data_IF_109625742461
#
_entry.id   IF_109625742461
#
_cell.length_a   1.000
_cell.length_b   1.000
_cell.length_c   1.000
_cell.angle_alpha   90.00
_cell.angle_beta   90.00
_cell.angle_gamma   90.00
#
_symmetry.space_group_name_H-M   'P 1'
#
loop_
_entity.id
_entity.type
_entity.pdbx_description
1 polymer ?
#
# COMPACT_ATOMS: atom_id res chain seq x y z
N UNK A 1 -39.78 -15.61 -26.82
CA UNK A 1 -39.12 -16.06 -25.67
C UNK A 1 -38.09 -15.25 -26.19
N UNK A 2 -37.83 -14.25 -25.17
CA UNK A 2 -36.61 -13.14 -25.06
C UNK A 2 -35.60 -14.19 -25.67
N UNK A 3 -34.56 -13.09 -27.12
CA UNK A 3 -33.52 -13.48 -27.70
C UNK A 3 -32.74 -12.64 -26.57
N UNK A 4 -31.27 -12.93 -25.84
CA UNK A 4 -30.82 -12.40 -25.12
C UNK A 4 -29.43 -12.32 -25.83
N UNK A 5 -29.11 -11.27 -26.11
CA UNK A 5 -27.99 -11.21 -26.77
C UNK A 5 -26.57 -10.48 -25.99
N UNK A 6 -25.99 -12.28 -26.30
CA UNK A 6 -24.66 -12.67 -25.82
C UNK A 6 -23.76 -11.87 -25.94
N UNK A 7 -23.82 -10.90 -27.09
CA UNK A 7 -22.85 -9.79 -27.73
C UNK A 7 -22.59 -8.62 -26.86
N UNK A 8 -23.16 -8.32 -25.65
CA UNK A 8 -23.62 -7.29 -25.16
C UNK A 8 -22.91 -7.96 -23.42
N UNK A 9 -23.19 -9.19 -23.00
CA UNK A 9 -22.61 -9.59 -22.01
C UNK A 9 -21.07 -9.73 -22.00
N UNK A 10 -20.30 -10.49 -23.36
CA UNK A 10 -19.17 -10.03 -23.43
C UNK A 10 -18.32 -8.69 -23.33
N UNK A 11 -19.15 -8.08 -23.80
CA UNK A 11 -18.78 -6.32 -23.70
C UNK A 11 -19.03 -5.82 -22.11
N UNK A 12 -19.88 -6.16 -21.42
CA UNK A 12 -20.07 -5.42 -20.00
C UNK A 12 -19.29 -6.13 -19.10
N UNK A 13 -18.33 -7.41 -19.33
CA UNK A 13 -17.38 -7.80 -18.38
C UNK A 13 -16.28 -7.68 -18.87
N UNK A 14 -16.18 -7.32 -19.97
CA UNK A 14 -14.96 -6.87 -20.55
C UNK A 14 -14.51 -5.32 -20.03
N UNK A 15 -15.64 -4.33 -20.05
CA UNK A 15 -15.74 -3.47 -19.26
C UNK A 15 -14.98 -3.07 -17.48
N UNK A 16 -16.46 -4.11 -17.31
CA UNK A 16 -15.75 -4.07 -15.99
C UNK A 16 -14.50 -4.87 -15.52
N UNK A 17 -13.84 -6.02 -15.78
CA UNK A 17 -12.30 -6.08 -16.17
C UNK A 17 -11.27 -5.05 -16.07
N UNK A 18 -11.57 -4.06 -17.13
CA UNK A 18 -10.75 -2.82 -17.34
C UNK A 18 -11.16 -1.82 -15.93
N UNK A 19 -12.30 -1.79 -15.69
CA UNK A 19 -12.13 -0.59 -14.65
C UNK A 19 -11.89 -1.31 -13.28
N UNK A 20 -11.63 -3.32 -13.05
CA UNK A 20 -11.10 -3.10 -12.04
C UNK A 20 -9.45 -3.24 -11.97
N UNK A 21 -8.91 -3.26 -13.26
CA UNK A 21 -7.69 -2.96 -13.40
C UNK A 21 -7.17 -1.82 -13.38
N UNK A 22 -7.54 -0.83 -13.79
CA UNK A 22 -7.22 0.56 -13.78
C UNK A 22 -7.45 0.95 -11.89
N UNK A 23 -8.44 0.06 -11.40
CA UNK A 23 -8.52 0.50 -9.91
C UNK A 23 -7.53 0.01 -9.37
N UNK A 24 -7.25 -1.25 -9.79
CA UNK A 24 -6.07 -2.28 -8.72
C UNK A 24 -4.53 -1.20 -9.39
N UNK A 25 -3.99 -0.83 -10.27
CA UNK A 25 -3.46 0.67 -10.52
C UNK A 25 -2.91 1.48 -9.87
N UNK A 26 -4.03 2.26 -9.43
CA UNK A 26 -4.39 3.11 -9.02
C UNK A 26 -4.31 2.94 -7.70
N UNK A 27 -4.70 2.08 -6.61
CA UNK A 27 -5.05 1.65 -5.48
C UNK A 27 -3.49 1.36 -4.81
N UNK A 28 -2.65 0.39 -6.01
CA UNK A 28 -1.43 0.12 -5.84
C UNK A 28 -0.45 1.29 -6.07
N UNK A 29 -0.15 2.28 -7.37
CA UNK A 29 0.77 3.46 -7.22
C UNK A 29 0.26 4.66 -5.90
N UNK A 30 -0.86 4.42 -5.30
CA UNK A 30 -0.94 5.36 -3.95
C UNK A 30 -0.42 4.81 -2.93
N UNK A 31 -0.63 3.41 -2.40
CA UNK A 31 -0.13 2.67 -1.25
C UNK A 31 1.86 2.87 -1.26
N UNK A 32 2.30 2.78 -2.69
CA UNK A 32 3.69 2.90 -2.95
C UNK A 32 3.90 4.41 -2.58
N UNK A 33 3.26 5.49 -3.11
CA UNK A 33 3.81 6.61 -2.92
C UNK A 33 3.42 6.61 -1.28
N UNK A 34 2.34 6.77 -0.96
CA UNK A 34 2.37 6.65 0.79
C UNK A 34 3.57 6.16 1.46
N UNK A 35 3.92 5.04 1.04
CA UNK A 35 5.59 3.99 2.03
C UNK A 35 6.57 5.23 1.90
N UNK A 36 6.74 5.32 0.34
CA UNK A 36 8.07 6.13 -0.21
C UNK A 36 7.62 7.57 0.41
N UNK A 37 6.69 8.12 0.66
CA UNK A 37 6.23 9.87 1.33
C UNK A 37 6.98 9.35 2.91
N UNK A 38 6.45 8.13 3.38
CA UNK A 38 6.80 8.15 4.87
C UNK A 38 8.61 7.64 4.97
N UNK A 39 9.03 7.15 4.19
CA UNK A 39 10.09 7.09 4.09
C UNK A 39 11.07 6.45 2.88
N UNK A 40 11.63 7.19 2.59
CA UNK A 40 12.13 7.66 1.17
C UNK A 40 13.52 6.03 0.98
N UNK A 41 13.53 5.63 -0.01
CA UNK A 41 14.32 4.62 -0.56
C UNK A 41 15.99 4.30 -0.37
N UNK A 42 16.48 5.74 0.21
CA UNK A 42 17.96 5.66 0.66
C UNK A 42 17.51 5.44 2.25
N UNK A 43 16.37 5.54 3.02
CA UNK A 43 16.33 5.40 4.18
C UNK A 43 16.04 3.98 4.59
N UNK A 44 15.30 3.39 3.40
CA UNK A 44 14.77 1.99 3.77
C UNK A 44 16.44 1.44 3.32
N UNK A 45 17.38 1.86 2.22
CA UNK A 45 18.08 1.30 2.30
C UNK A 45 19.21 1.13 3.38
N UNK A 46 19.71 2.24 4.13
CA UNK A 46 19.94 2.80 5.21
C UNK A 46 19.77 2.00 6.23
N UNK A 47 19.04 1.77 6.85
CA UNK A 47 17.99 0.99 7.69
C UNK A 47 17.97 -0.69 7.80
N UNK A 48 18.09 -1.03 6.76
CA UNK A 48 17.91 -2.05 6.36
C UNK A 48 19.56 -2.94 6.56
N UNK A 49 20.12 -1.84 6.20
CA UNK A 49 21.95 -2.21 6.30
C UNK A 49 22.65 -2.14 7.52
N UNK A 50 21.87 -1.29 8.46
CA UNK A 50 21.89 -0.85 9.59
C UNK A 50 21.94 -1.85 10.58
N UNK A 51 20.51 -2.96 10.30
CA UNK A 51 19.63 -3.83 10.75
C UNK A 51 20.59 -5.35 10.18
N UNK A 52 21.05 -5.38 9.35
CA UNK A 52 21.75 -6.26 8.57
C UNK A 52 23.18 -6.45 9.60
N UNK A 53 23.76 -5.13 9.74
CA UNK A 53 25.07 -5.18 10.47
C UNK A 53 25.06 -5.11 12.06
N UNK A 54 24.00 -5.46 12.51
CA UNK A 54 23.51 -5.29 14.29
C UNK A 54 23.61 -3.99 14.57
N UNK A 55 23.44 -2.87 14.16
CA UNK A 55 23.62 -1.32 14.52
C UNK A 55 22.77 -0.63 14.74
N UNK A 56 21.16 -1.16 14.71
CA UNK A 56 20.62 -0.83 15.40
C UNK A 56 20.30 -1.32 16.78
N UNK A 57 20.24 0.01 18.03
CA UNK A 57 19.69 -0.49 19.44
C UNK A 57 18.83 -0.98 19.48
N UNK A 58 18.24 -1.56 20.57
CA UNK A 58 16.75 -1.92 20.98
C UNK A 58 15.42 -1.39 20.60
N UNK A 59 15.55 -0.05 20.64
CA UNK A 59 14.73 0.97 20.18
C UNK A 59 14.36 1.09 18.85
N UNK A 60 15.22 0.89 17.90
CA UNK A 60 15.03 1.29 16.89
C UNK A 60 15.09 -0.24 16.15
N UNK A 61 15.49 -1.22 16.84
CA UNK A 61 14.99 -2.60 16.24
C UNK A 61 13.31 -2.75 16.48
N UNK A 62 12.77 -2.64 17.55
CA UNK A 62 11.22 -2.23 17.76
C UNK A 62 10.83 -1.36 17.05
N UNK A 63 11.33 -0.30 16.72
CA UNK A 63 10.65 0.80 15.76
C UNK A 63 10.62 0.06 14.24
N UNK A 64 11.67 -0.32 13.94
CA UNK A 64 11.77 -1.17 12.63
C UNK A 64 10.83 -2.21 12.32
N UNK A 65 10.65 -3.21 12.94
CA UNK A 65 9.94 -4.33 13.28
C UNK A 65 8.12 -3.60 12.92
N UNK A 66 7.97 -2.35 13.65
CA UNK A 66 7.01 -1.84 13.60
C UNK A 66 6.40 -1.72 12.18
N UNK A 67 7.51 -0.76 11.95
CA UNK A 67 7.74 -0.11 10.37
C UNK A 67 6.80 -1.03 9.50
N UNK A 68 8.04 -2.60 9.34
CA UNK A 68 7.53 -3.81 8.69
C UNK A 68 6.58 -4.15 8.45
N UNK A 69 5.62 -4.08 9.84
CA UNK A 69 4.48 -4.83 9.95
C UNK A 69 3.28 -3.57 9.73
N UNK A 70 3.50 -2.04 9.67
CA UNK A 70 3.20 -0.88 8.84
C UNK A 70 2.57 -1.12 7.24
N UNK A 71 4.21 -1.62 6.87
CA UNK A 71 3.78 -1.90 5.05
C UNK A 71 2.96 -2.79 4.50
N UNK A 72 3.48 -4.04 5.21
CA UNK A 72 2.58 -5.14 5.51
C UNK A 72 0.73 -4.52 5.57
N UNK A 73 0.67 -4.15 6.75
CA UNK A 73 -0.52 -3.39 6.54
C UNK A 73 -1.71 -2.33 5.50
N UNK A 74 -0.30 -1.42 4.81
CA UNK A 74 -0.78 -0.63 3.69
C UNK A 74 -0.89 -1.59 2.29
N UNK A 75 -0.23 -2.42 2.28
CA UNK A 75 -0.29 -3.68 1.56
C UNK A 75 -1.52 -4.61 1.25
N UNK A 76 -2.22 -4.43 2.82
CA UNK A 76 -3.60 -5.58 2.86
C UNK A 76 -4.98 -4.58 2.94
N UNK A 77 -4.69 -3.00 2.91
CA UNK A 77 -5.86 -2.20 2.75
C UNK A 77 -5.91 -1.85 1.07
N UNK A 78 -5.06 -2.12 0.36
CA UNK A 78 -5.03 -2.04 -0.99
C UNK A 78 -6.52 -3.41 -1.59
N UNK A 79 -6.70 -4.60 -0.68
CA UNK A 79 -7.49 -5.01 -0.91
C UNK A 79 -9.12 -4.50 -1.31
N UNK A 80 -9.41 -3.96 -0.01
CA UNK A 80 -10.77 -3.59 0.24
C UNK A 80 -10.90 -2.41 -0.61
N UNK A 81 -10.21 -1.19 -0.58
CA UNK A 81 -10.08 -0.46 -1.43
C UNK A 81 -10.24 -0.43 -3.63
N UNK A 82 -9.57 -1.81 -3.75
CA UNK A 82 -10.03 -1.86 -4.73
C UNK A 82 -11.40 -2.69 -5.73
N UNK A 83 -11.72 -3.30 -4.02
CA UNK A 83 -12.90 -3.72 -4.27
C UNK A 83 -14.22 -2.80 -4.09
N UNK A 84 -13.77 -1.76 -3.53
CA UNK A 84 -14.53 -0.67 -3.37
C UNK A 84 -14.46 0.89 -4.59
N UNK A 85 -15.17 0.63 -5.41
CA UNK A 85 -14.84 1.44 -6.84
C UNK A 85 -15.11 3.14 -6.23
N UNK A 86 -15.85 3.40 -5.13
CA UNK A 86 -16.42 4.78 -4.76
C UNK A 86 -15.14 5.14 -3.66
N UNK A 87 -14.62 4.14 -3.10
CA UNK A 87 -13.44 4.28 -1.71
C UNK A 87 -12.56 5.45 -2.36
N UNK A 88 -12.24 6.45 -1.43
CA UNK A 88 -11.17 7.57 -2.03
C UNK A 88 -10.03 7.06 -1.40
N UNK A 89 -9.22 6.90 -2.23
CA UNK A 89 -7.76 6.53 -1.79
C UNK A 89 -7.04 7.31 -1.81
N UNK A 90 -7.41 8.62 -1.91
CA UNK A 90 -6.48 9.85 -1.28
C UNK A 90 -6.80 10.29 0.04
N UNK A 91 -7.51 9.50 0.39
CA UNK A 91 -8.47 9.97 1.88
C UNK A 91 -7.02 9.29 3.03
N UNK A 92 -6.59 10.20 3.96
CA UNK A 92 -5.53 9.22 4.93
C UNK A 92 -6.48 8.24 5.83
N UNK A 93 -7.44 8.00 6.03
CA UNK A 93 -8.50 7.20 7.18
C UNK A 93 -8.62 6.35 6.82
N UNK A 94 -8.75 5.95 4.65
CA UNK A 94 -8.75 4.45 4.33
C UNK A 94 -7.12 3.83 4.69
N UNK A 95 -6.16 4.47 5.20
CA UNK A 95 -4.56 3.98 5.51
C UNK A 95 -4.45 3.76 6.51
N UNK A 96 -3.71 2.86 7.10
CA UNK A 96 -2.87 2.75 8.44
C UNK A 96 -2.17 3.77 8.94
N UNK A 97 -2.18 4.04 10.25
CA UNK A 97 -1.57 5.15 10.49
C UNK A 97 0.22 4.92 10.46
N UNK A 98 1.14 5.92 10.53
CA UNK A 98 2.58 5.06 10.82
C UNK A 98 2.50 4.98 12.21
N UNK A 99 3.54 3.84 12.79
CA UNK A 99 3.52 3.42 14.43
C UNK A 99 4.21 4.61 14.69
N UNK A 100 4.12 4.71 16.21
CA UNK A 100 5.26 5.60 16.82
C UNK A 100 6.39 5.31 16.93
N UNK A 101 7.74 6.34 17.39
CA UNK A 101 8.82 5.38 16.93
C UNK A 101 9.10 5.68 15.48
N UNK A 102 8.58 4.88 14.63
CA UNK A 102 8.98 4.87 13.21
C UNK A 102 9.29 6.03 12.56
N UNK A 103 8.84 7.27 12.89
CA UNK A 103 9.32 8.26 11.94
C UNK A 103 10.25 9.18 12.45
N UNK A 104 11.13 8.53 13.94
CA UNK A 104 11.98 9.05 14.19
C UNK A 104 13.20 7.83 14.28
N UNK A 105 13.01 6.87 14.31
CA UNK A 105 13.83 5.95 13.05
C UNK A 105 14.34 6.10 11.65
N UNK A 106 13.28 6.80 10.64
CA UNK A 106 13.66 7.01 9.52
C UNK A 106 14.40 8.65 9.94
N UNK A 107 13.97 9.38 10.65
CA UNK A 107 14.88 10.74 10.78
C UNK A 107 16.42 10.59 11.01
N UNK A 108 16.62 9.55 11.57
CA UNK A 108 18.11 8.93 12.09
C UNK A 108 18.87 8.19 10.76
N UNK A 109 18.13 8.00 9.87
CA UNK A 109 18.71 7.08 8.68
C UNK A 109 18.54 7.69 7.43
#
# INVERSE_FOLDING_TARGET
MSNIDLSQIITADAKQSKLRARRTTLVKAECRRRIFAAASDTAQTNITAASSADLLDAQQKAAWVAALGWVQAMRAACLPLIEDPQADVTHDGAWPDLPEGVAELIEQF
#
